data_IF_800080918587
#
_entry.id   IF_800080918587
#
_cell.length_a   1.000
_cell.length_b   1.000
_cell.length_c   1.000
_cell.angle_alpha   90.00
_cell.angle_beta   90.00
_cell.angle_gamma   90.00
#
_symmetry.space_group_name_H-M   'P 1'
#
loop_
_entity.id
_entity.type
_entity.pdbx_description
1 polymer ?
#
# COMPACT_ATOMS: atom_id res chain seq x y z
N UNK A 1 1.83 -10.61 -27.57
CA UNK A 1 1.44 -9.70 -26.74
C UNK A 1 1.25 -10.74 -24.84
N UNK A 2 1.50 -10.34 -23.89
CA UNK A 2 1.13 -10.69 -22.78
C UNK A 2 1.00 -10.39 -21.72
N UNK A 3 -0.24 -10.23 -20.48
CA UNK A 3 -0.83 -9.43 -19.72
C UNK A 3 -0.07 -10.04 -18.30
N UNK A 4 0.36 -8.54 -17.47
CA UNK A 4 0.80 -9.51 -16.24
C UNK A 4 -0.05 -8.12 -15.18
N UNK A 5 -0.33 -9.30 -14.29
CA UNK A 5 -1.37 -8.38 -13.05
C UNK A 5 -0.56 -7.79 -12.53
N UNK A 6 -0.08 -6.34 -12.02
CA UNK A 6 0.47 -5.39 -11.39
C UNK A 6 1.06 -6.04 -10.02
N UNK A 7 0.43 -6.70 -8.93
CA UNK A 7 1.22 -7.95 -7.83
C UNK A 7 2.08 -8.67 -8.25
N UNK A 8 2.33 -8.91 -9.48
CA UNK A 8 3.15 -9.86 -10.02
C UNK A 8 4.10 -9.57 -11.18
N UNK A 9 4.60 -8.24 -11.22
CA UNK A 9 5.03 -7.29 -12.16
C UNK A 9 6.77 -7.19 -11.59
N UNK A 10 6.27 -6.72 -10.12
CA UNK A 10 8.26 -6.47 -9.90
C UNK A 10 8.73 -7.94 -9.00
N UNK A 11 9.84 -8.35 -9.07
CA UNK A 11 10.65 -9.26 -8.79
C UNK A 11 11.35 -8.58 -7.40
N UNK A 12 11.18 -9.50 -6.55
CA UNK A 12 12.22 -9.05 -4.82
C UNK A 12 13.36 -9.94 -5.14
N UNK A 13 14.39 -9.16 -4.13
CA UNK A 13 15.22 -9.59 -3.59
C UNK A 13 15.66 -10.92 -3.21
N UNK A 14 14.38 -11.60 -2.87
CA UNK A 14 14.61 -13.06 -2.58
C UNK A 14 14.18 -14.30 -3.05
N UNK A 15 13.59 -13.52 -5.13
CA UNK A 15 13.41 -14.56 -6.06
C UNK A 15 14.95 -14.05 -7.24
N UNK A 16 15.47 -13.57 -7.54
CA UNK A 16 16.64 -12.43 -7.86
C UNK A 16 17.11 -11.17 -8.06
N UNK A 17 18.19 -11.38 -7.02
CA UNK A 17 18.80 -9.93 -6.71
C UNK A 17 19.19 -8.99 -8.17
N UNK A 18 19.61 -9.78 -9.02
CA UNK A 18 19.88 -8.76 -10.40
C UNK A 18 18.77 -8.33 -11.20
N UNK A 19 17.56 -8.75 -10.80
CA UNK A 19 16.03 -8.42 -11.32
C UNK A 19 15.50 -7.70 -10.34
N UNK A 20 14.62 -6.69 -11.24
CA UNK A 20 13.56 -5.56 -10.31
C UNK A 20 12.07 -5.96 -10.85
N UNK A 21 11.92 -6.59 -12.43
CA UNK A 21 10.66 -7.10 -12.93
C UNK A 21 10.95 -8.20 -13.76
N UNK A 22 9.27 -8.50 -14.17
CA UNK A 22 9.53 -10.01 -14.64
C UNK A 22 9.77 -9.28 -16.25
N UNK A 23 9.98 -8.50 -16.99
CA UNK A 23 10.78 -8.31 -18.48
C UNK A 23 11.87 -9.51 -18.79
N UNK A 24 11.25 -10.35 -20.28
CA UNK A 24 12.43 -11.44 -20.75
C UNK A 24 13.31 -9.92 -21.43
N UNK A 25 14.46 -10.75 -21.95
CA UNK A 25 15.17 -9.70 -23.25
C UNK A 25 14.16 -9.52 -24.07
N UNK A 26 14.16 -8.51 -24.53
CA UNK A 26 13.09 -8.04 -26.20
C UNK A 26 11.66 -7.89 -25.66
N UNK A 27 11.48 -8.30 -24.63
CA UNK A 27 10.18 -7.33 -24.29
C UNK A 27 9.94 -5.77 -23.81
N UNK A 28 9.10 -5.17 -23.85
CA UNK A 28 9.16 -4.01 -23.54
C UNK A 28 7.33 -3.53 -23.01
N UNK A 29 7.02 -2.89 -22.40
CA UNK A 29 5.88 -2.51 -21.72
C UNK A 29 5.13 -1.42 -23.09
N UNK A 30 4.08 -1.73 -23.21
CA UNK A 30 3.62 -0.98 -24.31
C UNK A 30 2.45 -0.15 -23.53
N UNK A 31 1.75 -0.25 -22.57
CA UNK A 31 0.36 -0.18 -21.47
C UNK A 31 0.51 -0.58 -20.63
N UNK A 32 -0.30 0.12 -19.68
CA UNK A 32 -1.03 -0.39 -18.35
C UNK A 32 -2.10 0.43 -18.56
N UNK A 33 -3.14 -0.82 -18.30
CA UNK A 33 -4.57 -1.22 -18.12
C UNK A 33 -4.79 -1.10 -16.30
N UNK A 34 -5.77 0.09 -16.38
CA UNK A 34 -5.72 0.27 -14.52
C UNK A 34 -7.46 0.24 -14.74
N UNK A 35 -8.62 -0.50 -14.38
CA UNK A 35 -9.60 -0.89 -14.25
C UNK A 35 -10.69 0.13 -13.83
N UNK A 36 -11.57 0.65 -14.20
CA UNK A 36 -12.51 1.48 -13.39
C UNK A 36 -13.02 1.16 -12.15
N UNK A 37 -12.56 2.16 -11.36
CA UNK A 37 -12.95 1.74 -9.73
C UNK A 37 -14.48 1.54 -9.44
N UNK A 38 -14.58 0.46 -8.79
CA UNK A 38 -16.40 0.65 -7.91
C UNK A 38 -16.60 2.14 -7.98
N UNK A 39 -18.24 2.05 -8.19
CA UNK A 39 -19.10 3.28 -7.87
C UNK A 39 -18.76 3.38 -6.26
N UNK A 40 -18.77 5.05 -5.67
CA UNK A 40 -17.99 5.50 -4.31
C UNK A 40 -16.96 4.85 -3.56
N UNK A 41 -15.93 4.67 -4.58
CA UNK A 41 -14.22 4.46 -4.25
C UNK A 41 -14.13 5.48 -3.58
N UNK A 42 -13.77 5.20 -2.41
CA UNK A 42 -12.53 6.11 -1.94
C UNK A 42 -11.06 6.06 -1.99
N UNK A 43 -10.16 7.31 -2.51
CA UNK A 43 -9.40 7.43 -2.57
C UNK A 43 -8.31 8.23 -2.12
N UNK A 44 -7.46 7.53 -1.00
CA UNK A 44 -6.41 8.37 -0.28
C UNK A 44 -4.57 7.91 -0.63
N UNK A 45 -3.93 9.26 -0.66
CA UNK A 45 -2.60 9.31 -0.96
C UNK A 45 -2.02 10.07 -0.14
N UNK A 46 -0.94 9.51 0.92
CA UNK A 46 0.02 10.15 2.02
C UNK A 46 1.49 9.98 1.74
N UNK A 47 2.29 11.15 1.58
CA UNK A 47 4.02 10.77 1.21
C UNK A 47 4.25 11.32 2.58
N UNK A 48 5.31 10.61 3.15
CA UNK A 48 5.59 11.58 4.71
C UNK A 48 7.34 11.43 3.63
N UNK A 49 8.00 12.45 4.63
CA UNK A 49 9.31 13.24 3.62
C UNK A 49 9.77 13.69 4.61
N UNK A 50 11.55 13.62 4.83
CA UNK A 50 11.76 14.68 5.81
C UNK A 50 11.71 16.41 4.98
N UNK A 51 12.19 16.47 3.45
CA UNK A 51 11.81 17.70 3.17
C UNK A 51 10.48 18.05 2.38
N UNK A 52 9.76 19.17 1.99
CA UNK A 52 9.01 19.73 1.93
C UNK A 52 8.63 19.23 0.49
N UNK A 53 9.74 19.56 0.08
CA UNK A 53 10.02 19.31 -1.97
C UNK A 53 10.97 19.00 -2.34
N UNK A 54 11.36 18.52 -3.40
CA UNK A 54 11.87 16.87 -4.12
C UNK A 54 12.92 16.32 -3.18
N UNK A 55 11.90 15.55 -2.56
CA UNK A 55 12.10 14.25 -1.35
C UNK A 55 11.49 12.54 -1.82
N UNK A 56 12.42 12.00 -1.46
CA UNK A 56 11.78 10.58 -1.74
C UNK A 56 10.73 10.14 -0.50
N UNK A 57 10.08 9.23 -0.73
CA UNK A 57 9.40 8.65 0.34
C UNK A 57 10.11 8.09 1.71
N UNK A 58 9.91 8.44 2.63
CA UNK A 58 10.09 7.84 3.95
C UNK A 58 9.41 6.56 4.10
N UNK A 59 8.00 7.04 3.90
CA UNK A 59 7.15 6.40 3.74
C UNK A 59 5.78 6.67 3.16
N UNK A 60 5.08 5.88 2.01
CA UNK A 60 3.63 6.41 1.78
C UNK A 60 2.95 5.24 1.60
N UNK A 61 1.80 5.86 1.60
CA UNK A 61 0.17 5.24 1.51
C UNK A 61 -0.43 5.27 0.69
N UNK A 62 -1.19 4.68 -0.39
CA UNK A 62 -2.03 4.63 -1.03
C UNK A 62 -3.02 3.81 -0.61
N UNK A 63 -4.54 4.03 -0.64
CA UNK A 63 -5.13 3.11 -0.31
C UNK A 63 -6.68 3.78 -1.22
N UNK A 64 -7.38 2.51 -1.95
CA UNK A 64 -8.63 2.54 -2.88
C UNK A 64 -9.77 1.97 -2.41
N UNK A 65 -10.70 2.31 -1.98
CA UNK A 65 -11.48 1.30 -1.17
C UNK A 65 -12.81 1.61 -0.95
N UNK A 66 -14.51 0.77 -0.71
CA UNK A 66 -15.52 0.92 -0.87
C UNK A 66 -16.27 0.93 0.19
N UNK A 67 -16.90 1.86 1.27
CA UNK A 67 -17.48 1.74 2.11
C UNK A 67 -19.14 1.56 2.08
N UNK A 68 -19.73 1.33 3.38
CA UNK A 68 -21.20 1.13 3.46
C UNK A 68 -21.29 1.30 4.66
N UNK A 69 -21.98 2.24 4.84
CA UNK A 69 -22.32 3.25 6.13
C UNK A 69 -20.91 3.03 6.98
N UNK A 70 -19.88 3.96 6.72
CA UNK A 70 -18.87 3.91 7.00
C UNK A 70 -18.19 2.29 7.53
N UNK A 71 -18.40 1.00 7.11
CA UNK A 71 -18.13 0.16 7.22
C UNK A 71 -17.14 -0.15 5.94
N UNK A 72 -15.78 -1.08 6.24
CA UNK A 72 -15.27 -1.11 5.08
C UNK A 72 -15.80 -2.36 4.04
N UNK A 73 -16.24 -2.07 2.46
CA UNK A 73 -16.29 -3.78 1.95
C UNK A 73 -15.21 -4.20 1.24
N UNK A 74 -14.80 -3.73 0.49
CA UNK A 74 -13.44 -4.05 0.19
C UNK A 74 -12.33 -2.55 -0.58
N UNK A 75 -11.24 -3.33 -0.46
CA UNK A 75 -10.42 -2.41 -0.40
C UNK A 75 -8.52 -2.51 -0.77
N UNK A 76 -8.02 -1.45 -1.06
CA UNK A 76 -6.21 -2.29 -1.29
C UNK A 76 -5.58 -1.26 -0.54
N UNK A 77 -4.64 -1.82 0.11
CA UNK A 77 -3.67 -0.65 1.01
C UNK A 77 -2.21 -1.08 0.37
N UNK A 78 -1.35 -0.15 0.37
CA UNK A 78 -0.31 -0.34 -0.81
C UNK A 78 1.10 0.79 0.00
N UNK A 79 1.92 0.84 0.59
CA UNK A 79 2.87 0.80 0.95
C UNK A 79 4.54 1.16 0.19
N UNK A 80 5.02 2.28 0.26
CA UNK A 80 6.39 2.70 -0.35
C UNK A 80 7.09 2.74 0.51
N UNK A 81 8.32 2.90 0.13
CA UNK A 81 9.26 2.90 0.75
C UNK A 81 10.23 2.24 2.29
N UNK A 82 9.24 1.25 2.29
CA UNK A 82 9.09 -0.17 3.34
C UNK A 82 10.12 -1.16 3.07
N UNK A 83 9.43 -1.45 1.96
CA UNK A 83 9.69 -2.84 0.95
C UNK A 83 10.65 -2.55 -0.42
N UNK A 84 11.46 -3.49 -0.92
CA UNK A 84 11.98 -3.11 -2.73
C UNK A 84 11.15 -3.58 -3.23
N UNK A 85 9.85 -3.81 -3.14
CA UNK A 85 8.73 -3.54 -4.20
C UNK A 85 7.38 -3.17 -3.41
N UNK A 86 6.56 -2.42 -4.51
CA UNK A 86 5.58 -1.74 -3.80
C UNK A 86 4.71 -2.75 -2.65
N UNK A 87 4.41 -2.45 -1.38
CA UNK A 87 3.61 -3.54 -0.36
C UNK A 87 2.07 -3.12 -0.37
N UNK A 88 1.83 -3.94 -0.58
CA UNK A 88 0.39 -4.66 -0.35
C UNK A 88 0.09 -5.10 1.19
N UNK A 89 -0.36 -4.10 2.43
CA UNK A 89 -1.06 -4.91 3.27
C UNK A 89 -2.02 -5.36 3.53
N UNK A 90 -2.21 -6.57 2.82
CA UNK A 90 -3.12 -7.81 3.15
C UNK A 90 -3.73 -7.68 4.23
N UNK A 91 -3.09 -7.86 5.41
CA UNK A 91 -3.03 -7.80 6.70
C UNK A 91 -3.80 -6.98 7.48
N UNK A 92 -3.65 -5.41 6.60
CA UNK A 92 -4.61 -4.42 7.37
C UNK A 92 -6.05 -4.54 6.66
N UNK A 93 -6.22 -5.02 5.27
CA UNK A 93 -7.09 -4.90 4.05
C UNK A 93 -8.04 -6.19 5.19
N UNK A 94 -7.51 -7.09 5.31
CA UNK A 94 -8.35 -8.63 5.99
C UNK A 94 -9.02 -8.26 7.53
N UNK A 95 -8.24 -7.35 8.28
CA UNK A 95 -8.66 -6.62 9.57
C UNK A 95 -9.16 -5.65 9.26
N UNK A 96 -9.77 -4.69 8.36
CA UNK A 96 -10.93 -4.05 8.42
C UNK A 96 -12.18 -4.42 7.43
N UNK A 97 -12.17 -5.37 6.63
CA UNK A 97 -12.85 -5.57 5.86
C UNK A 97 -14.32 -6.42 6.34
N UNK A 98 -15.45 -5.91 6.35
CA UNK A 98 -16.71 -5.99 7.08
C UNK A 98 -16.74 -5.25 8.59
N UNK A 99 -16.13 -4.43 8.82
CA UNK A 99 -16.17 -3.71 10.27
C UNK A 99 -16.08 -2.12 10.33
N UNK A 100 -16.38 -1.51 10.66
CA UNK A 100 -16.51 -0.24 10.95
C UNK A 100 -15.02 0.27 11.17
N UNK A 101 -14.92 1.37 9.97
CA UNK A 101 -13.41 1.86 10.28
C UNK A 101 -13.20 2.85 11.12
N UNK A 102 -13.69 3.77 11.52
CA UNK A 102 -13.83 4.94 12.83
C UNK A 102 -13.23 4.14 14.06
N UNK A 103 -14.08 2.44 13.92
CA UNK A 103 -14.13 1.81 15.26
C UNK A 103 -12.49 0.99 15.34
N UNK A 104 -12.38 0.48 14.65
CA UNK A 104 -11.26 -0.61 13.73
C UNK A 104 -10.09 0.07 13.74
N UNK A 105 -10.15 1.22 12.98
CA UNK A 105 -8.87 1.47 12.13
C UNK A 105 -7.41 1.50 12.80
N UNK A 106 -7.23 2.08 14.04
CA UNK A 106 -5.95 2.26 14.98
C UNK A 106 -5.81 0.29 15.11
N UNK A 107 -6.43 -0.78 15.58
CA UNK A 107 -5.89 -2.18 15.58
C UNK A 107 -5.79 -2.34 14.32
N UNK A 108 -6.61 -2.22 13.25
CA UNK A 108 -6.00 -3.01 11.91
C UNK A 108 -5.01 -2.17 11.61
N UNK A 109 -4.15 -0.88 11.28
CA UNK A 109 -3.05 -0.62 11.00
C UNK A 109 -2.35 -0.97 12.08
N UNK A 110 -2.48 -1.19 13.24
CA UNK A 110 -1.21 -2.08 14.08
C UNK A 110 -0.95 -3.63 13.59
N UNK A 111 -1.83 -4.30 12.90
CA UNK A 111 -1.98 -5.40 12.02
C UNK A 111 -0.17 -5.35 11.17
N UNK A 112 0.35 -4.16 10.72
CA UNK A 112 1.96 -4.07 10.01
C UNK A 112 2.49 -4.75 10.68
N UNK A 113 2.19 -4.69 12.09
CA UNK A 113 3.93 -4.69 13.25
C UNK A 113 4.16 -6.53 12.83
N UNK A 114 3.10 -7.60 12.46
CA UNK A 114 2.89 -8.97 12.60
C UNK A 114 3.77 -9.39 11.40
N UNK A 115 4.09 -8.63 10.24
CA UNK A 115 4.62 -8.78 9.09
C UNK A 115 6.09 -7.75 8.84
N UNK A 116 5.82 -6.90 9.26
CA UNK A 116 7.18 -5.83 9.78
C UNK A 116 8.27 -6.29 9.93
N UNK A 117 10.07 -6.75 9.50
CA UNK A 117 10.98 -6.54 9.55
C UNK A 117 12.05 -6.04 9.20
N UNK A 118 12.38 -5.19 10.57
CA UNK A 118 13.15 -3.97 10.26
C UNK A 118 13.94 -4.46 10.60
N UNK A 119 15.48 -3.58 9.72
CA UNK A 119 16.87 -3.61 9.91
C UNK A 119 17.26 -2.68 11.13
N UNK A 120 18.39 -2.79 11.89
CA UNK A 120 18.66 -1.82 13.23
C UNK A 120 18.32 -0.24 12.70
N UNK A 121 18.40 0.70 11.82
CA UNK A 121 18.45 1.92 11.97
C UNK A 121 17.02 2.50 11.28
N UNK A 122 16.18 1.24 11.16
CA UNK A 122 14.89 1.84 10.22
C UNK A 122 13.79 1.52 11.28
N UNK A 123 13.80 0.49 12.06
CA UNK A 123 12.53 0.19 13.08
C UNK A 123 11.57 1.36 13.16
N UNK A 124 11.83 2.53 13.05
CA UNK A 124 11.03 3.42 13.24
C UNK A 124 10.26 3.52 11.91
N UNK A 125 10.15 3.34 10.92
CA UNK A 125 9.48 2.72 10.04
C UNK A 125 8.26 2.31 10.57
N UNK A 126 8.35 1.35 11.04
CA UNK A 126 6.82 0.49 11.58
C UNK A 126 6.16 0.72 12.19
N UNK A 127 6.64 2.06 13.43
CA UNK A 127 5.27 3.09 13.57
C UNK A 127 5.13 4.13 12.92
N UNK A 128 5.87 5.02 12.26
CA UNK A 128 5.48 5.50 10.94
C UNK A 128 4.58 5.14 10.02
N UNK A 129 4.35 3.76 9.55
CA UNK A 129 3.78 3.25 8.55
C UNK A 129 2.22 3.03 9.02
N UNK A 130 2.02 2.12 10.58
CA UNK A 130 0.77 2.09 11.41
C UNK A 130 0.07 3.64 11.57
N UNK A 131 0.86 5.35 11.46
CA UNK A 131 0.47 6.17 11.99
C UNK A 131 -0.17 6.65 10.58
N UNK A 132 0.79 6.41 9.46
CA UNK A 132 0.22 7.10 7.88
C UNK A 132 -1.04 6.03 7.50
N UNK A 133 -0.99 4.91 7.98
CA UNK A 133 -2.18 3.64 6.95
C UNK A 133 -3.46 4.62 8.39
N UNK A 134 -3.37 4.74 9.12
CA UNK A 134 -4.27 5.35 9.92
C UNK A 134 -4.93 6.70 9.22
N UNK A 135 -4.41 7.87 9.29
CA UNK A 135 -4.19 9.21 8.55
C UNK A 135 -4.46 8.89 7.38
N UNK A 136 -3.81 8.36 6.19
CA UNK A 136 -4.50 8.02 4.74
C UNK A 136 -5.90 7.78 4.84
N UNK A 137 -6.19 6.40 5.86
CA UNK A 137 -7.51 6.02 4.91
C UNK A 137 -8.74 6.82 6.12
N UNK A 138 -8.70 7.81 7.15
CA UNK A 138 -9.16 8.31 7.77
C UNK A 138 -9.73 9.73 6.58
N UNK A 139 -8.16 10.25 6.11
CA UNK A 139 -8.21 11.56 5.63
C UNK A 139 -9.57 11.04 4.25
N UNK A 140 -9.22 9.91 3.40
CA UNK A 140 -9.70 9.60 2.51
C UNK A 140 -11.26 9.32 2.54
N UNK A 141 -11.77 8.90 3.93
CA UNK A 141 -12.87 8.69 4.83
C UNK A 141 -14.01 10.07 4.82
N UNK A 142 -12.53 11.61 4.76
CA UNK A 142 -13.65 12.77 4.89
C UNK A 142 -13.52 13.02 6.14
N UNK A 143 -12.55 12.21 7.19
CA UNK A 143 -12.50 12.86 8.81
C UNK A 143 -11.07 13.05 9.39
#
# INVERSE_FOLDING_TARGET
>A
DRDVAFDNYFIGPREDVLRENVLKPNEFMTHVEIPNPASGTKFGWTKLKDRQVYDFALISVAAAFTVDGGTWKDGRVTLGGVAPVPYRAKVVEDALKGKNIKDTIKTAAAQIRTVARPMSVNAYKVDLAQGLIERTIMEALGN
#
